data_IF_961267963780
#
_entry.id   IF_961267963780
#
_cell.length_a   1.000
_cell.length_b   1.000
_cell.length_c   1.000
_cell.angle_alpha   90.00
_cell.angle_beta   90.00
_cell.angle_gamma   90.00
#
_symmetry.space_group_name_H-M   'P 1'
#
loop_
_entity.id
_entity.type
_entity.pdbx_description
1 polymer ?
#
# COMPACT_ATOMS: atom_id res chain seq x y z
N UNK A 1 -1.17 12.72 -27.04
CA UNK A 1 -1.46 12.79 -28.68
C UNK A 1 -1.82 11.01 -29.03
N UNK A 2 -1.05 10.06 -28.58
CA UNK A 2 -0.98 9.08 -29.45
C UNK A 2 -2.34 8.21 -28.96
N UNK A 3 -2.55 8.77 -27.46
CA UNK A 3 -4.29 7.79 -26.92
C UNK A 3 -5.38 8.45 -27.73
N UNK A 4 -5.18 10.03 -27.96
CA UNK A 4 -6.35 10.63 -28.43
C UNK A 4 -7.02 10.55 -29.46
N UNK A 5 -5.96 9.98 -30.70
CA UNK A 5 -5.80 9.94 -31.85
C UNK A 5 -7.08 8.31 -31.74
N UNK A 6 -6.05 7.55 -31.09
CA UNK A 6 -6.45 5.84 -31.34
C UNK A 6 -8.02 5.48 -30.80
N UNK A 7 -8.56 6.80 -29.63
CA UNK A 7 -9.96 6.74 -28.77
C UNK A 7 -10.73 7.39 -30.25
N UNK A 8 -10.56 8.44 -30.59
CA UNK A 8 -11.77 9.29 -31.48
C UNK A 8 -12.04 7.98 -32.66
N UNK A 9 -10.94 7.58 -32.76
CA UNK A 9 -10.87 6.12 -33.93
C UNK A 9 -11.18 5.00 -33.84
N UNK A 10 -11.96 4.65 -32.28
CA UNK A 10 -13.07 4.17 -32.02
C UNK A 10 -14.27 4.64 -31.49
N UNK A 11 -14.12 5.63 -31.94
CA UNK A 11 -15.63 6.64 -31.43
C UNK A 11 -16.02 6.59 -30.06
N UNK A 12 -14.80 6.93 -29.18
CA UNK A 12 -14.54 7.49 -27.48
C UNK A 12 -14.16 8.63 -27.67
N UNK A 13 -14.91 9.69 -27.26
CA UNK A 13 -14.74 11.12 -26.96
C UNK A 13 -13.99 11.22 -25.49
N UNK A 14 -12.55 11.55 -25.90
CA UNK A 14 -11.51 11.40 -24.76
C UNK A 14 -12.19 12.78 -24.06
N UNK A 15 -12.62 13.90 -24.44
CA UNK A 15 -13.12 15.38 -23.84
C UNK A 15 -13.61 15.12 -22.70
N UNK A 16 -14.21 13.78 -21.99
CA UNK A 16 -14.68 13.75 -20.72
C UNK A 16 -14.18 13.12 -19.57
N UNK A 17 -13.01 12.94 -19.63
CA UNK A 17 -11.91 11.88 -18.74
C UNK A 17 -11.53 13.10 -18.08
N UNK A 18 -12.25 13.76 -16.68
CA UNK A 18 -12.12 14.54 -15.52
C UNK A 18 -10.91 13.38 -15.00
N UNK A 19 -9.91 14.02 -14.19
CA UNK A 19 -8.80 13.74 -14.06
C UNK A 19 -8.97 12.32 -12.42
N UNK A 20 -10.52 12.10 -12.20
CA UNK A 20 -10.46 11.19 -11.63
C UNK A 20 -10.75 9.63 -11.94
N UNK A 21 -11.43 9.68 -13.20
CA UNK A 21 -11.37 8.43 -14.26
C UNK A 21 -10.57 7.33 -14.30
N UNK A 22 -9.31 7.46 -13.88
CA UNK A 22 -8.47 6.15 -14.02
C UNK A 22 -9.20 5.22 -13.13
N UNK A 23 -9.74 3.80 -14.32
CA UNK A 23 -10.26 2.71 -13.50
C UNK A 23 -9.47 1.83 -12.69
N UNK A 24 -9.79 1.73 -11.39
CA UNK A 24 -9.23 0.94 -10.52
C UNK A 24 -8.42 -0.38 -10.54
N UNK A 25 -7.42 -0.68 -10.38
CA UNK A 25 -6.02 -1.91 -11.03
C UNK A 25 -7.07 -3.36 -10.83
N UNK A 26 -8.26 -2.99 -10.19
CA UNK A 26 -9.34 -4.18 -9.62
C UNK A 26 -10.59 -3.82 -10.71
N UNK A 27 -10.99 -3.06 -10.96
CA UNK A 27 -12.02 -2.32 -12.04
C UNK A 27 -11.69 -2.86 -13.45
N UNK A 28 -9.89 -2.70 -13.78
CA UNK A 28 -9.37 -2.51 -15.10
C UNK A 28 -9.48 -4.40 -15.11
N UNK A 29 -8.94 -5.23 -14.05
CA UNK A 29 -8.84 -6.14 -14.13
C UNK A 29 -10.01 -7.07 -14.43
N UNK A 30 -11.02 -6.93 -13.98
CA UNK A 30 -12.58 -7.78 -13.77
C UNK A 30 -13.06 -7.16 -15.50
N UNK A 31 -12.84 -5.63 -15.86
CA UNK A 31 -13.56 -5.76 -17.31
C UNK A 31 -12.86 -6.31 -18.48
N UNK A 32 -11.01 -6.39 -18.08
CA UNK A 32 -10.72 -7.22 -19.03
C UNK A 32 -10.98 -9.12 -19.12
N UNK A 33 -11.51 -9.40 -17.76
CA UNK A 33 -11.91 -10.57 -17.95
C UNK A 33 -13.03 -11.03 -18.08
N UNK A 34 -13.74 -9.86 -17.95
CA UNK A 34 -15.23 -10.07 -18.69
C UNK A 34 -15.00 -9.71 -20.62
N UNK A 35 -14.17 -9.02 -20.79
CA UNK A 35 -13.89 -8.95 -22.17
C UNK A 35 -13.42 -10.54 -22.82
N UNK A 36 -12.94 -10.68 -22.24
CA UNK A 36 -11.99 -12.28 -22.26
C UNK A 36 -12.91 -13.55 -22.69
N UNK A 37 -13.71 -13.50 -21.83
CA UNK A 37 -14.83 -14.37 -21.82
C UNK A 37 -15.84 -14.28 -22.90
N UNK A 38 -16.57 -12.90 -23.00
CA UNK A 38 -17.32 -12.22 -23.99
C UNK A 38 -16.63 -12.82 -25.12
N UNK A 39 -15.54 -12.76 -25.49
CA UNK A 39 -14.52 -13.05 -26.94
C UNK A 39 -14.03 -13.71 -27.24
N UNK A 40 -13.50 -14.72 -26.48
CA UNK A 40 -13.02 -16.25 -26.75
C UNK A 40 -13.79 -17.65 -25.83
N UNK A 41 -14.88 -16.82 -24.85
CA UNK A 41 -16.03 -18.03 -24.22
C UNK A 41 -14.86 -18.87 -23.47
N UNK A 42 -13.50 -18.77 -23.36
CA UNK A 42 -12.66 -19.33 -22.33
C UNK A 42 -12.84 -19.13 -20.92
N UNK A 43 -12.46 -19.81 -19.74
CA UNK A 43 -12.15 -20.17 -18.67
C UNK A 43 -11.20 -19.43 -17.75
N UNK A 44 -9.97 -18.95 -18.68
CA UNK A 44 -9.14 -18.57 -18.55
C UNK A 44 -9.09 -17.42 -18.05
N UNK A 45 -8.45 -16.77 -16.89
CA UNK A 45 -8.26 -15.81 -16.44
C UNK A 45 -7.12 -14.97 -16.50
N UNK A 46 -7.06 -13.54 -16.98
CA UNK A 46 -6.03 -12.71 -16.97
C UNK A 46 -5.11 -12.51 -16.05
N UNK A 47 -3.53 -12.91 -16.29
CA UNK A 47 -2.66 -12.65 -14.81
C UNK A 47 -2.76 -11.45 -14.02
N UNK A 48 -2.72 -11.25 -12.96
CA UNK A 48 -3.02 -10.13 -11.62
C UNK A 48 -1.85 -9.35 -12.68
N UNK A 49 -0.84 -9.77 -13.04
CA UNK A 49 0.26 -8.35 -13.62
C UNK A 49 0.32 -8.48 -14.83
N UNK A 50 -1.03 -8.92 -15.25
CA UNK A 50 -1.22 -7.93 -17.05
C UNK A 50 -1.49 -6.67 -16.70
N UNK A 51 -2.29 -6.36 -15.47
CA UNK A 51 -2.87 -4.98 -15.28
C UNK A 51 -1.64 -3.48 -15.29
N UNK A 52 -0.82 -4.40 -14.21
CA UNK A 52 0.79 -3.97 -14.49
C UNK A 52 1.65 -3.36 -15.85
N UNK A 53 1.43 -4.58 -16.80
CA UNK A 53 2.12 -4.72 -17.66
C UNK A 53 1.14 -3.12 -19.13
N UNK A 54 -0.34 -3.68 -18.99
CA UNK A 54 -1.03 -2.99 -19.51
C UNK A 54 -0.79 -1.60 -19.29
N UNK A 55 -1.06 -1.20 -17.85
CA UNK A 55 -1.04 0.56 -17.76
C UNK A 55 0.30 1.34 -18.05
N UNK A 56 1.73 0.18 -17.57
CA UNK A 56 2.77 0.49 -18.39
C UNK A 56 2.77 0.82 -19.78
N UNK A 57 2.48 0.01 -20.43
CA UNK A 57 2.60 -0.02 -22.18
C UNK A 57 1.64 1.01 -22.32
N UNK A 58 0.35 1.48 -21.99
CA UNK A 58 0.16 2.32 -22.12
C UNK A 58 -0.14 3.80 -21.63
N UNK A 59 0.54 4.17 -20.61
CA UNK A 59 0.64 5.45 -20.38
C UNK A 59 0.09 5.99 -18.68
N UNK A 60 -0.47 4.65 -18.71
CA UNK A 60 -1.34 4.71 -17.28
C UNK A 60 -1.08 4.43 -16.20
N UNK A 61 0.71 3.91 -16.00
CA UNK A 61 1.27 3.56 -14.80
C UNK A 61 1.27 4.89 -13.86
N UNK A 62 1.36 4.63 -12.61
CA UNK A 62 0.86 5.33 -11.54
C UNK A 62 2.62 6.77 -11.45
N UNK A 63 3.73 6.20 -11.79
CA UNK A 63 5.00 6.70 -12.25
C UNK A 63 5.14 7.19 -13.64
N UNK A 64 4.28 7.24 -14.58
CA UNK A 64 4.28 7.80 -16.36
C UNK A 64 3.13 8.41 -15.59
N UNK A 65 2.06 8.38 -15.55
CA UNK A 65 0.91 9.81 -14.49
C UNK A 65 1.45 10.28 -14.09
N UNK A 66 2.28 10.43 -13.08
CA UNK A 66 3.09 11.35 -12.35
C UNK A 66 3.71 12.29 -13.46
N UNK A 67 4.99 11.60 -13.75
CA UNK A 67 5.85 12.42 -14.74
C UNK A 67 5.11 13.36 -15.71
N UNK A 68 3.94 13.20 -16.37
CA UNK A 68 2.82 13.41 -17.36
C UNK A 68 2.46 14.59 -16.54
N UNK A 69 2.13 14.46 -15.31
CA UNK A 69 1.39 15.81 -14.29
C UNK A 69 2.23 17.02 -14.01
N UNK A 70 3.63 16.28 -13.80
CA UNK A 70 4.93 17.21 -13.37
C UNK A 70 5.48 17.81 -14.85
N UNK A 71 5.03 17.19 -15.74
CA UNK A 71 5.33 17.51 -17.30
C UNK A 71 4.39 18.77 -17.39
N UNK A 72 3.56 18.81 -17.10
CA UNK A 72 2.20 19.62 -17.59
C UNK A 72 2.35 20.78 -16.87
N UNK A 73 2.53 20.35 -14.98
CA UNK A 73 2.77 21.79 -14.35
C UNK A 73 4.31 22.58 -14.44
N UNK A 74 5.08 21.61 -15.33
CA UNK A 74 6.42 22.88 -15.89
C UNK A 74 5.66 23.93 -16.55
N UNK A 75 5.15 22.80 -18.08
CA UNK A 75 4.70 23.47 -18.91
C UNK A 75 3.65 25.21 -18.62
N UNK A 76 2.81 24.92 -17.57
CA UNK A 76 1.83 25.74 -17.37
C UNK A 76 3.13 27.20 -16.34
N UNK A 77 3.84 26.62 -15.78
CA UNK A 77 4.73 27.25 -15.10
C UNK A 77 5.66 28.70 -15.97
N UNK A 78 6.22 27.96 -17.16
CA UNK A 78 6.98 28.39 -18.18
C UNK A 78 5.89 29.33 -19.33
N UNK A 79 4.47 29.27 -19.00
CA UNK A 79 3.67 29.99 -19.77
C UNK A 79 3.22 31.40 -19.23
N UNK A 80 3.86 31.34 -17.64
CA UNK A 80 3.22 32.88 -17.11
C UNK A 80 3.80 33.34 -16.80
N UNK A 81 5.03 33.47 -17.29
CA UNK A 81 6.09 34.06 -16.71
C UNK A 81 6.74 35.23 -17.24
N UNK A 82 5.97 35.85 -18.19
CA UNK A 82 5.59 37.15 -18.41
C UNK A 82 4.34 37.92 -18.76
N UNK A 83 3.98 38.23 -17.73
CA UNK A 83 3.85 39.69 -17.34
C UNK A 83 4.42 39.95 -15.50
N UNK A 84 4.83 41.42 -15.48
CA UNK A 84 5.13 41.81 -14.18
C UNK A 84 3.87 42.15 -13.49
N UNK A 85 4.00 42.57 -12.70
CA UNK A 85 3.90 44.00 -11.42
C UNK A 85 1.96 44.31 -11.27
N UNK A 86 1.48 44.27 -10.25
CA UNK A 86 0.71 45.19 -9.56
C UNK A 86 0.11 44.80 -8.22
N UNK A 87 0.45 45.30 -7.22
CA UNK A 87 -0.49 45.26 -5.77
C UNK A 87 -1.97 45.53 -5.82
N UNK A 88 -2.41 44.97 -5.34
CA UNK A 88 -3.61 44.95 -4.37
C UNK A 88 -4.06 44.13 -3.46
N UNK A 89 -4.68 44.81 -2.00
CA UNK A 89 -5.45 43.90 -1.12
C UNK A 89 -6.42 43.28 -1.73
N UNK A 90 -6.99 42.16 -1.52
CA UNK A 90 -8.18 41.71 -0.88
C UNK A 90 -8.37 40.32 -0.12
N UNK A 91 -8.52 40.31 1.32
CA UNK A 91 -8.78 39.49 1.88
C UNK A 91 -10.09 39.25 1.26
N UNK A 92 -10.95 37.50 1.29
CA UNK A 92 -11.76 37.46 1.61
C UNK A 92 -11.73 36.07 2.93
N UNK A 93 -12.03 35.94 3.66
CA UNK A 93 -12.73 35.01 4.63
C UNK A 93 -13.63 33.98 3.56
N UNK A 94 -13.22 32.89 3.65
CA UNK A 94 -13.42 31.51 3.18
C UNK A 94 -13.11 30.45 4.38
N UNK A 95 -14.18 30.36 5.71
CA UNK A 95 -13.97 29.39 5.93
C UNK A 95 -14.19 28.01 5.05
N UNK A 96 -13.13 26.91 4.74
CA UNK A 96 -13.27 26.23 3.99
C UNK A 96 -12.76 25.14 5.18
N UNK A 97 -13.37 24.09 5.73
CA UNK A 97 -13.53 22.70 6.47
C UNK A 97 -12.66 22.58 5.62
N UNK A 98 -11.26 21.92 5.25
CA UNK A 98 -10.95 21.51 4.45
C UNK A 98 -10.23 20.31 5.30
N UNK A 99 -11.08 19.13 5.70
CA UNK A 99 -10.80 17.55 5.75
C UNK A 99 -10.57 16.81 4.82
N UNK A 100 -9.21 17.48 4.34
CA UNK A 100 -8.84 16.42 3.11
C UNK A 100 -7.61 15.93 2.93
N UNK A 101 -7.53 14.62 4.32
CA UNK A 101 -6.30 13.80 4.70
C UNK A 101 -5.46 13.69 3.36
N UNK A 102 -4.27 14.29 3.13
CA UNK A 102 -3.44 14.46 2.28
C UNK A 102 -2.85 12.86 2.34
N UNK A 103 -1.89 12.18 1.09
CA UNK A 103 -1.40 11.16 1.37
C UNK A 103 0.12 10.84 2.02
N UNK A 104 0.86 12.64 1.51
CA UNK A 104 2.06 12.35 1.21
C UNK A 104 3.04 13.50 2.17
N UNK A 105 3.85 13.28 2.43
CA UNK A 105 4.50 14.51 3.03
C UNK A 105 5.25 15.23 2.34
N UNK A 106 5.15 16.77 2.75
CA UNK A 106 5.59 17.97 2.30
C UNK A 106 6.71 18.58 2.96
N UNK A 107 7.22 19.77 2.87
CA UNK A 107 8.39 20.17 3.87
C UNK A 107 7.55 20.36 4.82
N UNK A 108 6.59 21.44 4.59
CA UNK A 108 5.95 22.01 6.29
C UNK A 108 5.39 20.75 6.98
N UNK A 109 5.04 19.60 6.57
CA UNK A 109 5.20 18.43 7.50
C UNK A 109 6.43 17.77 7.76
N UNK A 110 7.09 17.64 6.89
CA UNK A 110 8.32 17.53 7.24
C UNK A 110 9.05 17.70 8.63
N UNK A 111 9.22 19.50 8.72
CA UNK A 111 9.33 20.68 9.54
C UNK A 111 8.69 20.20 11.05
N UNK A 112 7.23 19.86 10.75
CA UNK A 112 6.67 19.85 12.03
C UNK A 112 6.93 18.32 12.64
N UNK A 113 7.43 17.45 11.59
CA UNK A 113 7.29 15.99 12.10
C UNK A 113 9.14 16.41 13.04
N UNK A 114 10.29 17.00 12.01
CA UNK A 114 11.11 16.99 12.60
C UNK A 114 11.47 17.95 13.94
N UNK A 115 10.68 18.82 14.25
CA UNK A 115 10.62 19.62 15.39
C UNK A 115 9.89 18.36 16.73
N UNK A 116 9.43 18.01 16.27
CA UNK A 116 8.58 16.89 17.17
C UNK A 116 9.29 15.88 17.87
N UNK A 117 10.43 15.68 16.41
CA UNK A 117 11.20 14.67 16.98
C UNK A 117 12.62 15.26 17.73
N UNK A 118 12.79 16.41 17.48
CA UNK A 118 13.85 17.18 18.58
C UNK A 118 13.37 17.27 19.80
N UNK A 119 12.06 17.43 19.67
CA UNK A 119 11.45 17.41 21.56
C UNK A 119 11.58 16.49 21.93
N UNK A 120 10.90 15.38 21.05
CA UNK A 120 10.59 14.13 21.89
C UNK A 120 11.84 13.65 22.07
N UNK A 121 12.84 13.14 21.05
CA UNK A 121 13.55 12.12 21.11
C UNK A 121 13.43 10.86 20.75
N UNK A 122 12.66 10.22 20.57
CA UNK A 122 12.44 8.92 20.68
C UNK A 122 13.84 7.81 20.55
N UNK A 123 14.76 8.31 20.64
CA UNK A 123 15.97 7.19 20.41
C UNK A 123 16.16 7.48 22.29
N UNK A 124 16.11 8.14 23.20
CA UNK A 124 16.11 8.07 24.45
C UNK A 124 15.56 6.67 25.25
N UNK A 125 13.95 6.86 24.77
CA UNK A 125 13.12 5.92 24.61
C UNK A 125 13.81 4.93 25.67
N UNK A 126 13.61 4.01 26.86
CA UNK A 126 13.43 2.18 26.75
C UNK A 126 13.39 1.40 25.41
N UNK A 127 12.59 1.54 24.82
CA UNK A 127 11.56 1.21 23.56
C UNK A 127 11.71 2.43 22.95
N UNK A 128 12.35 2.15 21.95
CA UNK A 128 12.20 3.50 21.17
C UNK A 128 10.74 3.80 20.01
N UNK A 129 10.21 2.60 20.13
CA UNK A 129 8.72 2.91 19.72
C UNK A 129 7.68 3.65 20.56
N UNK A 130 7.78 3.37 21.41
CA UNK A 130 6.81 4.32 22.75
C UNK A 130 7.18 5.75 22.31
N UNK A 131 8.41 6.26 22.02
CA UNK A 131 8.96 7.44 21.71
C UNK A 131 8.28 7.61 20.62
N UNK A 132 8.27 7.07 19.43
CA UNK A 132 7.51 7.10 18.11
C UNK A 132 6.01 7.53 17.97
N UNK A 133 5.15 6.62 18.92
CA UNK A 133 3.86 6.79 19.41
C UNK A 133 3.83 7.90 19.65
N UNK A 134 4.60 8.78 21.00
CA UNK A 134 4.47 10.04 21.41
C UNK A 134 4.64 11.32 20.24
N UNK A 135 5.32 11.02 19.42
CA UNK A 135 6.36 11.76 18.30
C UNK A 135 4.34 12.06 17.17
N UNK A 136 3.85 11.10 17.53
CA UNK A 136 2.54 10.70 16.13
C UNK A 136 1.20 11.30 17.18
N UNK A 137 1.51 11.11 18.59
CA UNK A 137 0.30 11.82 19.41
C UNK A 137 0.55 13.27 18.88
N UNK A 138 1.41 14.01 19.28
CA UNK A 138 1.75 15.19 19.03
C UNK A 138 1.58 15.83 18.01
N UNK A 139 1.80 15.21 17.35
CA UNK A 139 1.62 15.49 15.38
C UNK A 139 0.23 15.27 15.03
N UNK A 140 -0.96 14.65 15.90
CA UNK A 140 -2.21 14.67 15.45
C UNK A 140 -2.65 16.11 16.42
N UNK A 141 -2.41 16.55 17.40
CA UNK A 141 -2.90 17.82 17.70
C UNK A 141 -2.79 18.81 17.22
N UNK A 142 -1.49 19.00 16.50
CA UNK A 142 -1.15 20.05 15.05
C UNK A 142 -2.25 20.03 14.22
N UNK A 143 -2.74 21.25 14.07
CA UNK A 143 -3.57 21.61 12.95
C UNK A 143 -3.84 21.30 12.06
N UNK A 144 -2.30 21.85 11.50
CA UNK A 144 -1.36 21.96 10.58
C UNK A 144 -0.94 20.54 9.74
N UNK A 145 -1.11 20.06 10.74
CA UNK A 145 -0.43 18.55 10.15
C UNK A 145 -1.86 17.40 9.70
N UNK A 146 -1.78 17.73 8.63
CA UNK A 146 -3.56 16.69 7.94
C UNK A 146 -3.06 15.42 7.37
N UNK A 147 -1.89 14.52 7.80
CA UNK A 147 -1.79 13.23 7.69
C UNK A 147 -1.87 12.32 8.72
N UNK A 148 -2.85 11.15 8.35
CA UNK A 148 -3.11 9.51 9.23
C UNK A 148 -1.63 8.94 9.22
N UNK A 149 -0.74 9.12 9.57
CA UNK A 149 0.50 8.30 9.49
C UNK A 149 0.45 7.10 11.17
N UNK A 150 1.48 6.49 10.75
CA UNK A 150 1.48 5.74 11.61
C UNK A 150 3.20 6.24 12.48
N UNK A 151 3.79 5.47 13.41
CA UNK A 151 4.80 5.66 14.48
C UNK A 151 6.09 5.20 13.27
N UNK A 152 5.67 3.98 12.67
CA UNK A 152 7.21 3.29 11.43
C UNK A 152 6.96 4.46 10.36
N UNK A 153 5.71 5.10 10.06
CA UNK A 153 5.61 5.86 9.02
C UNK A 153 6.48 7.00 9.31
N UNK A 154 6.25 7.53 10.29
CA UNK A 154 7.47 8.70 10.78
C UNK A 154 8.49 8.71 10.69
N UNK A 155 9.15 7.12 11.46
CA UNK A 155 10.62 7.01 11.27
C UNK A 155 11.18 6.30 10.09
N UNK A 156 10.42 6.08 9.32
CA UNK A 156 10.99 5.33 8.19
C UNK A 156 11.43 7.12 7.07
N UNK A 157 10.02 7.98 7.50
CA UNK A 157 10.41 9.67 6.88
C UNK A 157 11.58 9.93 7.30
N UNK A 158 12.00 9.85 8.73
CA UNK A 158 12.82 10.71 8.79
C UNK A 158 14.40 9.67 8.52
N UNK A 159 14.46 8.60 8.65
CA UNK A 159 15.32 7.69 7.69
C UNK A 159 15.88 8.57 6.25
N UNK A 160 14.41 8.54 5.42
CA UNK A 160 14.70 8.82 4.63
C UNK A 160 15.75 10.30 4.29
N UNK A 161 14.73 11.21 4.74
CA UNK A 161 15.35 12.20 4.98
C UNK A 161 16.97 12.54 5.49
N UNK A 162 17.40 11.62 6.63
CA UNK A 162 18.63 11.38 6.89
C UNK A 162 19.52 10.77 5.82
N UNK A 163 18.71 9.95 4.94
CA UNK A 163 19.92 9.40 3.90
C UNK A 163 19.91 9.76 2.79
N UNK A 164 18.73 10.87 2.73
CA UNK A 164 19.22 12.41 1.27
C UNK A 164 20.25 12.99 1.76
N UNK A 165 20.62 13.58 3.00
CA UNK A 165 20.82 14.25 3.50
C UNK A 165 22.65 13.66 3.87
N UNK A 166 23.05 12.47 4.16
CA UNK A 166 24.12 12.34 3.66
C UNK A 166 24.57 11.48 2.41
N UNK A 167 23.43 11.64 2.06
CA UNK A 167 23.84 11.59 0.16
C UNK A 167 23.60 12.74 -0.92
N UNK A 168 24.21 13.84 -0.14
CA UNK A 168 24.27 15.47 -0.76
C UNK A 168 22.81 15.23 -1.81
N UNK A 169 21.78 15.05 -1.52
CA UNK A 169 20.65 14.99 -2.44
C UNK A 169 19.88 16.06 -2.12
N UNK A 170 20.12 17.34 -2.29
CA UNK A 170 19.76 18.53 -2.16
C UNK A 170 18.33 18.89 -2.90
N UNK A 171 18.38 18.17 -4.18
CA UNK A 171 17.15 17.99 -5.35
C UNK A 171 15.85 17.48 -4.49
N UNK A 172 16.02 15.83 -3.57
CA UNK A 172 15.42 15.18 -3.27
C UNK A 172 14.61 16.16 -2.14
N UNK A 173 15.23 16.61 -1.25
CA UNK A 173 14.95 17.31 -0.08
C UNK A 173 14.45 19.17 -0.26
N UNK A 174 14.67 19.30 -1.19
CA UNK A 174 13.51 20.78 -1.95
C UNK A 174 12.72 20.11 -2.78
N UNK A 175 12.16 19.31 -3.07
CA UNK A 175 10.89 18.17 -4.16
C UNK A 175 9.74 19.18 -3.59
N UNK A 176 9.16 19.46 -2.74
CA UNK A 176 7.91 19.97 -2.00
C UNK A 176 8.07 21.33 -1.06
N UNK A 177 8.83 22.14 -1.25
CA UNK A 177 8.31 23.46 -0.53
C UNK A 177 9.09 24.69 -0.82
N UNK A 178 9.09 25.59 -0.32
CA UNK A 178 9.66 27.24 -0.95
C UNK A 178 11.44 26.89 -0.36
N UNK A 179 12.11 27.69 -0.69
CA UNK A 179 13.26 28.22 -0.57
C UNK A 179 13.79 27.90 1.22
N UNK A 180 12.53 29.03 1.78
CA UNK A 180 13.08 28.89 3.58
C UNK A 180 12.75 28.06 3.98
N UNK A 181 11.68 27.25 3.66
CA UNK A 181 11.30 25.81 4.33
C UNK A 181 12.23 24.72 3.88
N UNK A 182 13.30 24.69 2.51
CA UNK A 182 14.23 23.95 2.88
C UNK A 182 15.21 24.53 3.16
N UNK A 183 15.95 25.31 3.49
CA UNK A 183 16.70 25.89 4.92
C UNK A 183 16.54 25.19 6.41
N UNK A 184 15.09 25.67 6.77
CA UNK A 184 14.90 25.35 8.21
C UNK A 184 14.59 23.70 8.11
N UNK A 185 14.54 23.16 7.04
CA UNK A 185 14.27 21.63 6.91
C UNK A 185 15.45 21.02 7.06
N UNK A 186 16.72 21.53 6.33
CA UNK A 186 17.84 20.82 6.26
C UNK A 186 18.90 21.39 7.81
N UNK A 187 18.49 22.47 8.50
CA UNK A 187 18.81 22.84 9.45
C UNK A 187 18.32 21.64 10.54
N UNK A 188 17.37 21.31 10.76
CA UNK A 188 16.89 20.25 11.71
C UNK A 188 16.74 19.13 11.46
N UNK A 189 17.02 18.59 10.13
CA UNK A 189 18.11 17.54 10.12
C UNK A 189 19.24 16.94 10.11
N UNK A 190 20.43 18.43 9.74
CA UNK A 190 21.09 18.19 10.84
C UNK A 190 21.38 18.67 11.86
N UNK A 191 20.39 18.92 12.63
CA UNK A 191 20.50 18.71 13.89
C UNK A 191 19.83 17.60 14.80
N UNK A 192 19.07 16.64 14.13
CA UNK A 192 18.68 15.41 14.71
C UNK A 192 19.58 14.37 14.53
N UNK A 193 20.44 14.76 13.56
CA UNK A 193 21.57 13.78 12.59
C UNK A 193 22.51 14.03 13.96
N UNK A 194 23.05 15.03 14.58
CA UNK A 194 23.91 15.29 15.27
C UNK A 194 23.74 14.31 17.09
N UNK A 195 22.01 15.06 17.18
CA UNK A 195 21.87 14.48 18.27
C UNK A 195 21.90 13.11 18.45
N UNK A 196 21.49 12.45 17.89
CA UNK A 196 21.65 10.94 17.47
C UNK A 196 23.34 10.27 17.94
N UNK A 197 23.97 11.53 16.67
CA UNK A 197 25.40 10.58 17.09
C UNK A 197 26.16 10.95 18.44
N UNK A 198 25.15 12.38 19.12
CA UNK A 198 25.87 12.25 20.31
C UNK A 198 25.67 11.21 21.36
N UNK A 199 24.27 10.92 21.02
CA UNK A 199 23.52 9.60 22.07
C UNK A 199 24.23 8.15 21.67
N UNK A 200 24.62 8.04 20.59
CA UNK A 200 25.09 6.54 20.38
C UNK A 200 26.75 6.19 21.06
N UNK A 201 27.35 7.60 20.47
CA UNK A 201 28.55 7.90 21.16
C UNK A 201 28.30 8.04 22.80
N UNK A 202 27.43 8.60 23.47
CA UNK A 202 27.25 8.73 24.94
C UNK A 202 27.09 7.05 25.54
N UNK A 203 26.16 6.60 24.92
CA UNK A 203 25.80 4.98 24.69
C UNK A 203 27.05 3.51 24.84
N UNK A 204 27.83 4.08 24.28
CA UNK A 204 29.49 3.50 23.81
C UNK A 204 30.94 3.60 24.62
N UNK A 205 30.17 5.13 25.35
CA UNK A 205 31.46 5.42 26.82
C UNK A 205 31.04 4.92 28.14
N UNK A 206 29.68 4.57 27.89
CA UNK A 206 29.44 3.54 29.60
C UNK A 206 29.05 2.07 29.48
N UNK A 207 29.37 1.64 28.30
CA UNK A 207 29.06 0.32 28.01
C UNK A 207 30.62 -0.35 28.38
N UNK A 208 32.12 0.60 28.02
CA UNK A 208 33.34 0.39 28.69
C UNK A 208 33.48 0.73 29.74
N UNK A 209 32.61 1.43 30.48
CA UNK A 209 32.96 2.13 31.80
C UNK A 209 32.51 1.17 33.36
N UNK A 210 31.80 0.07 32.64
CA UNK A 210 31.57 -0.54 33.90
C UNK A 210 32.51 -2.16 33.78
N UNK A 211 33.86 -1.45 33.16
CA UNK A 211 34.73 -3.02 33.53
C UNK A 211 35.97 -1.97 33.81
N UNK A 212 36.14 -0.80 34.60
CA UNK A 212 37.72 -0.29 35.02
C UNK A 212 37.17 -0.08 36.43
N UNK A 213 37.35 -0.94 37.03
CA UNK A 213 37.60 -0.84 38.50
C UNK A 213 38.63 -1.67 39.35
N UNK A 214 39.66 -2.06 38.55
CA UNK A 214 40.63 -2.74 39.50
C UNK A 214 41.37 -2.12 39.00
N UNK A 215 42.55 -1.59 40.18
CA UNK A 215 43.99 -1.08 40.53
C UNK A 215 45.09 -1.40 40.18
N UNK A 216 45.63 -0.40 39.45
CA UNK A 216 47.62 -0.40 39.28
C UNK A 216 48.07 -1.07 39.73
N UNK A 217 49.09 -1.86 38.97
CA UNK A 217 50.28 -2.16 38.78
C UNK A 217 51.38 -2.28 37.26
N UNK A 218 52.31 -2.15 37.31
CA UNK A 218 52.84 -1.65 35.88
C UNK A 218 53.28 -2.82 34.89
N UNK A 219 53.99 -2.35 33.60
CA UNK A 219 53.99 -3.76 32.65
C UNK A 219 55.12 -4.37 32.36
N UNK A 220 54.78 -5.29 32.45
CA UNK A 220 55.96 -6.54 32.08
C UNK A 220 55.44 -7.75 31.17
N UNK A 221 55.87 -7.58 30.03
CA UNK A 221 55.87 -8.76 29.10
C UNK A 221 54.88 -9.30 28.11
N UNK A 222 54.96 -8.79 26.95
CA UNK A 222 53.87 -9.89 25.56
C UNK A 222 54.79 -11.02 25.74
N UNK A 223 53.78 -12.21 26.00
CA UNK A 223 53.99 -13.62 25.39
C UNK A 223 52.68 -14.34 25.95
N UNK A 224 51.65 -13.80 25.74
CA UNK A 224 50.78 -15.08 26.69
C UNK A 224 48.83 -14.80 25.98
N UNK A 225 48.96 -13.97 24.77
CA UNK A 225 47.62 -13.39 24.62
C UNK A 225 46.56 -13.94 23.62
N UNK A 226 47.25 -15.03 22.82
CA UNK A 226 46.53 -15.66 21.78
C UNK A 226 45.36 -16.35 22.11
N UNK A 227 45.07 -16.97 23.15
CA UNK A 227 44.32 -17.47 24.17
C UNK A 227 42.78 -17.23 24.40
N UNK A 228 42.63 -15.76 25.32
CA UNK A 228 41.62 -15.06 25.59
C UNK A 228 41.29 -14.40 24.25
N UNK A 229 41.99 -14.00 23.35
CA UNK A 229 40.87 -13.25 22.23
C UNK A 229 39.84 -14.51 21.34
N UNK A 230 40.79 -15.85 21.08
CA UNK A 230 40.08 -16.74 20.95
C UNK A 230 38.87 -17.16 21.56
N UNK A 231 39.04 -17.29 22.56
CA UNK A 231 37.80 -18.07 23.75
C UNK A 231 36.80 -16.87 23.62
N UNK A 232 36.97 -15.14 23.63
CA UNK A 232 36.21 -14.20 23.56
C UNK A 232 35.43 -14.51 22.05
N UNK A 233 36.02 -14.43 21.02
CA UNK A 233 35.92 -15.11 19.73
C UNK A 233 34.84 -16.23 19.65
N UNK A 234 35.08 -17.46 20.12
CA UNK A 234 33.96 -18.37 20.58
C UNK A 234 32.38 -18.38 21.34
N UNK A 235 32.83 -17.19 22.53
CA UNK A 235 31.45 -16.72 23.11
C UNK A 235 30.95 -15.65 22.50
N UNK A 236 31.14 -14.93 21.36
CA UNK A 236 30.21 -13.75 20.56
C UNK A 236 29.78 -15.51 19.27
N UNK A 237 30.26 -16.03 18.53
CA UNK A 237 29.88 -16.82 17.84
C UNK A 237 29.28 -18.00 18.31
N UNK A 238 29.07 -18.37 19.44
CA UNK A 238 27.90 -19.05 20.50
C UNK A 238 26.48 -17.58 20.40
N UNK A 239 27.00 -16.87 20.75
CA UNK A 239 25.76 -15.57 20.88
C UNK A 239 25.24 -15.53 19.41
N UNK A 240 25.70 -15.33 18.33
CA UNK A 240 25.36 -15.15 17.28
C UNK A 240 24.35 -16.45 17.09
N UNK A 241 24.75 -17.41 16.81
CA UNK A 241 24.35 -18.85 16.80
C UNK A 241 22.96 -19.28 17.33
N UNK A 242 23.02 -18.57 18.76
CA UNK A 242 21.49 -18.43 19.49
C UNK A 242 20.51 -17.40 19.11
N UNK A 243 21.13 -16.29 18.76
CA UNK A 243 20.16 -15.25 18.02
C UNK A 243 19.72 -15.84 16.50
N UNK A 244 20.53 -16.28 16.14
CA UNK A 244 19.99 -16.79 14.49
C UNK A 244 18.50 -18.28 14.83
N UNK A 245 19.39 -18.46 16.00
CA UNK A 245 18.03 -20.32 16.15
C UNK A 245 16.91 -19.49 16.52
N UNK A 246 17.32 -18.38 17.69
CA UNK A 246 15.89 -17.92 18.04
C UNK A 246 14.84 -17.26 17.00
N UNK A 247 15.65 -16.23 15.97
CA UNK A 247 15.20 -15.71 14.80
C UNK A 247 14.50 -16.60 14.39
N UNK A 248 15.28 -17.59 13.87
CA UNK A 248 14.62 -18.97 12.91
C UNK A 248 13.51 -19.90 13.87
N UNK A 249 12.98 -19.62 14.79
CA UNK A 249 12.09 -20.26 15.47
C UNK A 249 11.00 -19.33 14.93
N UNK A 250 11.05 -18.10 15.48
CA UNK A 250 10.38 -17.23 15.58
C UNK A 250 10.00 -16.95 14.10
N UNK A 251 10.72 -17.03 12.93
CA UNK A 251 10.03 -16.87 11.53
C UNK A 251 8.98 -18.06 11.52
N UNK A 252 9.61 -19.21 11.84
CA UNK A 252 8.79 -20.44 11.37
C UNK A 252 7.67 -20.67 12.28
N UNK A 253 7.32 -20.01 13.46
CA UNK A 253 6.11 -19.81 14.51
C UNK A 253 5.25 -18.62 13.51
N UNK A 254 5.70 -17.44 12.96
CA UNK A 254 5.17 -16.34 11.96
C UNK A 254 4.92 -17.14 10.73
N UNK A 255 5.27 -18.00 10.12
CA UNK A 255 4.63 -18.58 9.07
C UNK A 255 3.59 -19.68 9.45
N UNK A 256 4.12 -20.03 10.48
CA UNK A 256 2.36 -21.41 10.17
C UNK A 256 2.07 -20.42 10.74
N UNK A 257 1.55 -19.38 11.71
CA UNK A 257 0.55 -18.74 12.02
C UNK A 257 -0.24 -18.13 11.10
N UNK A 258 0.75 -17.61 9.73
CA UNK A 258 -0.19 -17.24 8.33
C UNK A 258 -0.62 -18.23 7.10
N UNK A 259 -0.11 -19.63 7.58
CA UNK A 259 -0.36 -20.75 6.82
C UNK A 259 -1.90 -21.45 7.47
N UNK A 260 -2.16 -21.18 9.06
CA UNK A 260 -3.20 -21.31 9.19
C UNK A 260 -4.23 -20.43 9.08
N UNK A 261 -4.16 -19.12 9.29
CA UNK A 261 -4.89 -17.71 8.92
C UNK A 261 -5.57 -18.83 7.57
N UNK A 262 -4.27 -18.41 6.52
CA UNK A 262 -4.30 -18.91 5.16
C UNK A 262 -5.93 -19.88 4.60
N UNK A 263 -5.42 -21.66 5.33
CA UNK A 263 -5.99 -22.76 5.27
C UNK A 263 -7.51 -22.23 5.98
N UNK A 264 -7.63 -21.70 7.44
CA UNK A 264 -8.92 -21.38 7.58
C UNK A 264 -9.43 -20.56 6.71
N UNK A 265 -9.23 -19.43 5.57
CA UNK A 265 -9.50 -18.60 4.97
C UNK A 265 -10.06 -19.71 4.05
N UNK A 266 -9.81 -20.44 3.05
CA UNK A 266 -9.65 -21.42 1.93
C UNK A 266 -10.44 -22.60 2.68
N UNK A 267 -10.82 -22.72 3.71
CA UNK A 267 -12.14 -23.71 4.25
C UNK A 267 -13.24 -23.01 4.14
N UNK A 268 -13.39 -21.71 4.44
CA UNK A 268 -14.21 -20.94 4.75
C UNK A 268 -14.96 -20.49 2.92
N UNK A 269 -13.73 -20.43 2.58
CA UNK A 269 -13.99 -20.20 1.00
C UNK A 269 -14.73 -21.78 0.34
N UNK A 270 -14.65 -22.60 0.42
CA UNK A 270 -15.01 -24.08 -0.21
C UNK A 270 -16.18 -24.33 0.25
N UNK A 271 -16.66 -24.22 1.48
CA UNK A 271 -17.71 -24.52 2.38
C UNK A 271 -18.63 -23.22 1.26
N UNK A 272 -18.58 -21.90 1.39
CA UNK A 272 -19.35 -20.83 0.74
C UNK A 272 -19.67 -21.62 -0.67
N UNK A 273 -18.60 -21.57 -1.32
CA UNK A 273 -18.62 -22.28 -2.41
C UNK A 273 -19.77 -23.60 -2.63
N UNK A 274 -19.76 -24.03 -2.06
CA UNK A 274 -20.28 -25.52 -2.23
C UNK A 274 -21.58 -24.65 -1.42
N UNK A 275 -22.52 -24.42 -0.52
CA UNK A 275 -23.39 -23.49 -0.08
C UNK A 275 -24.38 -22.77 -1.56
N UNK A 276 -23.41 -22.52 -2.17
CA UNK A 276 -24.13 -21.39 -3.86
C UNK A 276 -24.39 -22.63 -4.71
N UNK A 277 -23.19 -23.48 -4.62
CA UNK A 277 -23.61 -24.49 -5.36
C UNK A 277 -25.27 -25.17 -5.02
N UNK A 278 -25.21 -25.66 -3.96
CA UNK A 278 -26.29 -26.89 -3.00
C UNK A 278 -27.58 -25.62 -3.38
N UNK A 279 -27.52 -24.82 -3.13
CA UNK A 279 -28.30 -23.65 -3.28
C UNK A 279 -29.21 -23.61 -5.12
N UNK A 280 -27.74 -23.76 -6.13
CA UNK A 280 -28.50 -23.35 -7.45
C UNK A 280 -29.16 -24.74 -8.10
N UNK A 281 -28.35 -25.84 -7.07
CA UNK A 281 -28.81 -27.48 -7.58
C UNK A 281 -30.75 -27.30 -7.08
N UNK A 282 -30.91 -26.72 -5.77
CA UNK A 282 -32.38 -26.97 -5.17
C UNK A 282 -33.45 -25.87 -6.42
N UNK A 283 -32.62 -25.15 -6.74
CA UNK A 283 -33.74 -23.88 -7.37
C UNK A 283 -33.86 -24.88 -8.50
N UNK A 284 -32.80 -25.96 -9.68
CA UNK A 284 -32.91 -25.91 -10.72
C UNK A 284 -33.71 -27.20 -10.47
N UNK A 285 -33.87 -28.02 -9.51
CA UNK A 285 -35.04 -29.16 -8.98
C UNK A 285 -36.04 -28.28 -8.96
N UNK A 286 -36.35 -27.71 -8.41
CA UNK A 286 -37.67 -26.46 -7.87
C UNK A 286 -38.46 -26.17 -9.50
N UNK A 287 -37.41 -25.35 -10.18
CA UNK A 287 -37.95 -25.20 -11.70
C UNK A 287 -38.15 -26.91 -12.33
N UNK A 288 -37.46 -27.38 -12.05
CA UNK A 288 -37.84 -28.25 -13.37
C UNK A 288 -38.83 -29.07 -12.93
N UNK A 289 -39.62 -29.14 -11.49
CA UNK A 289 -40.55 -29.83 -10.67
C UNK A 289 -42.01 -28.86 -11.13
N UNK A 290 -41.62 -28.03 -11.04
CA UNK A 290 -42.84 -26.80 -11.45
C UNK A 290 -42.95 -26.65 -13.43
N UNK A 291 -41.99 -27.07 -13.88
CA UNK A 291 -41.90 -27.50 -15.13
C UNK A 291 -43.16 -29.04 -15.71
N UNK A 292 -42.43 -29.80 -14.90
CA UNK A 292 -43.10 -31.12 -15.00
C UNK A 292 -44.76 -31.30 -14.62
N UNK A 293 -44.86 -30.33 -13.15
CA UNK A 293 -46.46 -30.07 -12.66
C UNK A 293 -47.35 -29.14 -14.04
N UNK A 294 -46.80 -28.09 -14.23
CA UNK A 294 -47.41 -27.44 -15.81
C UNK A 294 -48.06 -28.42 -16.88
N UNK A 295 -46.42 -29.31 -16.73
CA UNK A 295 -46.83 -30.19 -18.24
C UNK A 295 -48.21 -31.00 -17.90
N UNK A 296 -48.19 -31.49 -17.01
CA UNK A 296 -49.48 -32.53 -16.29
C UNK A 296 -50.66 -31.97 -16.26
N UNK A 297 -50.75 -30.30 -15.74
CA UNK A 297 -52.03 -29.45 -16.07
C UNK A 297 -52.07 -29.28 -17.47
N UNK A 298 -51.30 -29.15 -18.16
CA UNK A 298 -51.38 -28.73 -20.09
C UNK A 298 -52.48 -30.49 -20.45
N UNK A 299 -51.57 -31.25 -19.70
CA UNK A 299 -52.12 -32.44 -20.72
C UNK A 299 -53.59 -32.74 -19.82
N UNK A 300 -53.88 -32.39 -18.88
CA UNK A 300 -55.00 -32.73 -17.91
C UNK A 300 -56.73 -31.84 -18.95
N UNK A 301 -55.98 -30.57 -19.37
CA UNK A 301 -56.58 -29.81 -19.50
C UNK A 301 -56.44 -29.66 -21.32
N UNK A 302 -56.13 -30.91 -21.85
CA UNK A 302 -56.15 -30.84 -23.26
C UNK A 302 -57.24 -31.64 -23.44
N UNK A 303 -58.01 -31.57 -24.18
CA UNK A 303 -59.46 -31.87 -24.58
C UNK A 303 -58.68 -33.85 -25.00
N UNK A 304 -59.78 -34.53 -24.98
CA UNK A 304 -59.78 -35.75 -25.34
C UNK A 304 -60.08 -36.12 -26.78
N UNK A 305 -59.21 -35.37 -27.48
CA UNK A 305 -59.69 -35.70 -29.05
C UNK A 305 -59.54 -37.11 -29.38
N UNK A 306 -59.91 -38.05 -28.66
CA UNK A 306 -60.15 -39.76 -28.81
C UNK A 306 -61.32 -40.44 -28.80
N UNK A 307 -62.27 -39.96 -28.60
CA UNK A 307 -63.37 -41.28 -28.86
C UNK A 307 -64.81 -40.65 -28.82
N UNK A 308 -65.30 -40.89 -29.95
CA UNK A 308 -66.37 -40.50 -30.60
C UNK A 308 -66.98 -40.27 -32.07
N UNK A 309 -66.73 -41.31 -32.67
CA UNK A 309 -68.30 -41.27 -33.76
C UNK A 309 -67.72 -42.26 -35.27
N UNK A 310 -67.64 -43.52 -35.35
CA UNK A 310 -68.41 -43.91 -36.39
C UNK A 310 -68.33 -45.71 -36.57
N UNK A 311 -69.31 -46.37 -35.84
CA UNK A 311 -70.24 -46.97 -35.77
C UNK A 311 -71.39 -46.87 -36.83
N UNK A 312 -71.57 -47.43 -38.04
CA UNK A 312 -72.57 -47.56 -38.91
C UNK A 312 -72.22 -48.25 -40.13
N UNK A 313 -72.40 -49.54 -40.37
CA UNK A 313 -73.13 -50.16 -41.69
C UNK A 313 -72.76 -49.74 -43.21
N UNK A 314 -71.72 -50.99 -43.28
CA UNK A 314 -72.73 -51.81 -44.48
C UNK A 314 -72.11 -52.87 -44.87
N UNK A 315 -72.91 -54.04 -44.35
CA UNK A 315 -73.10 -55.31 -44.98
C UNK A 315 -74.56 -55.13 -45.94
N UNK A 316 -74.07 -56.05 -47.22
CA UNK A 316 -75.05 -56.50 -47.78
C UNK A 316 -75.08 -55.80 -49.40
N UNK A 317 -74.95 -56.48 -50.55
CA UNK A 317 -75.10 -56.44 -51.53
C UNK A 317 -74.15 -55.96 -52.71
#
# INVERSE_FOLDING_TARGET
ALLVARATQLGVDVKRLDGGNVLSDAELWTKANEILKRSRGSDESVSVAWVHRFKRRHGLHRSQLKRAAEAAVAESVEVLGSVEDVTSDAEPARKRVATATRSHFVSSDDILLLTHVLEIKPWTFPYVMDGWQLVVEKLRVEETFRLEKTAGACQARLNLLLGHMKAGNSMALRKAGTEEELDRKCALVAEVAAQIEVHESAQKGNDTSSIEAVEVIPPANSDGMPDLTRERERIAQRRLELMERKMERELAAQKRHSEEQVSRLEKLHREQQKIQQEQHAQLLTTIQQQQAMMSDLIKSLAPTTSSGNATQDQRNL
#
